data_IF_829451030543
#
_entry.id   IF_829451030543
#
_cell.length_a   1.000
_cell.length_b   1.000
_cell.length_c   1.000
_cell.angle_alpha   90.00
_cell.angle_beta   90.00
_cell.angle_gamma   90.00
#
_symmetry.space_group_name_H-M   'P 1'
#
loop_
_entity.id
_entity.type
_entity.pdbx_description
1 polymer ?
#
# COMPACT_ATOMS: atom_id res chain seq x y z
N UNK A 1 -13.29 -12.80 4.65
CA UNK A 1 -12.98 -11.39 4.69
C UNK A 1 -14.83 -10.34 4.47
N UNK A 2 -14.89 -9.85 6.05
CA UNK A 2 -16.48 -9.06 5.76
C UNK A 2 -16.37 -7.95 5.35
N UNK A 3 -17.16 -7.41 4.18
CA UNK A 3 -17.25 -6.32 3.68
C UNK A 3 -17.73 -5.60 4.90
N UNK A 4 -18.01 -4.28 4.68
CA UNK A 4 -18.12 -2.80 6.14
C UNK A 4 -20.08 -2.91 5.57
N UNK A 5 -20.33 -3.14 6.62
CA UNK A 5 -22.48 -3.03 6.52
C UNK A 5 -22.35 -1.44 6.35
N UNK A 6 -22.77 -0.78 5.67
CA UNK A 6 -23.63 0.45 5.51
C UNK A 6 -23.93 1.61 4.69
N UNK A 7 -24.92 1.67 4.87
CA UNK A 7 -25.34 2.57 3.62
C UNK A 7 -24.68 3.49 2.36
N UNK A 8 -25.16 3.74 1.32
CA UNK A 8 -24.48 4.29 0.48
C UNK A 8 -23.71 5.47 0.89
N UNK A 9 -22.75 5.45 0.27
CA UNK A 9 -21.67 6.57 0.17
C UNK A 9 -20.94 6.65 -1.26
N UNK A 10 -21.87 7.21 -1.85
CA UNK A 10 -20.65 8.11 -2.83
C UNK A 10 -19.87 8.96 -1.69
N UNK A 11 -18.69 8.34 -1.72
CA UNK A 11 -17.30 8.88 -2.03
C UNK A 11 -16.81 9.12 -3.15
N UNK A 12 -16.60 9.75 -3.51
CA UNK A 12 -15.94 10.53 -5.05
C UNK A 12 -14.32 10.20 -4.91
N UNK A 13 -13.80 8.75 -4.88
CA UNK A 13 -12.27 8.80 -4.64
C UNK A 13 -11.92 9.42 -6.27
N UNK A 14 -11.99 10.70 -6.20
CA UNK A 14 -11.42 11.09 -7.58
C UNK A 14 -9.89 11.04 -7.55
N UNK A 15 -9.48 10.18 -7.88
CA UNK A 15 -7.50 10.24 -8.60
C UNK A 15 -7.79 10.87 -9.90
N UNK A 16 -7.09 11.55 -10.54
CA UNK A 16 -7.53 12.32 -11.52
C UNK A 16 -7.54 11.32 -12.87
N UNK A 17 -7.65 9.86 -12.59
CA UNK A 17 -7.89 8.58 -13.14
C UNK A 17 -8.85 8.25 -12.85
N UNK A 18 -9.86 8.13 -11.91
CA UNK A 18 -10.90 6.87 -11.49
C UNK A 18 -11.95 7.81 -10.90
N UNK A 19 -13.29 7.62 -10.48
CA UNK A 19 -14.46 8.01 -9.74
C UNK A 19 -15.13 6.56 -9.44
N UNK A 20 -14.51 6.49 -8.10
CA UNK A 20 -15.33 5.21 -7.46
C UNK A 20 -16.70 5.58 -7.02
N UNK A 21 -18.02 5.39 -7.31
CA UNK A 21 -19.03 5.17 -6.55
C UNK A 21 -19.35 3.69 -6.07
N UNK A 22 -19.41 3.62 -4.81
CA UNK A 22 -19.90 2.19 -4.08
C UNK A 22 -21.31 2.21 -4.09
N UNK A 23 -22.09 1.53 -4.58
CA UNK A 23 -23.45 1.28 -4.12
C UNK A 23 -23.80 -0.15 -2.81
N UNK A 24 -24.74 0.37 -2.21
CA UNK A 24 -24.85 -0.44 -1.17
C UNK A 24 -26.53 -1.07 -1.64
N UNK A 25 -26.60 -2.48 -1.70
CA UNK A 25 -27.75 -3.20 -2.27
C UNK A 25 -28.63 -3.09 -1.49
N UNK A 26 -30.31 -3.36 -1.53
CA UNK A 26 -31.07 -3.40 0.13
C UNK A 26 -30.50 -4.90 0.41
N UNK A 27 -29.61 -6.12 0.24
CA UNK A 27 -29.51 -7.18 0.67
C UNK A 27 -28.04 -7.40 1.51
N UNK A 28 -27.35 -5.68 1.40
CA UNK A 28 -26.37 -5.83 2.20
C UNK A 28 -25.18 -5.75 1.01
N UNK A 29 -25.20 -6.25 0.26
CA UNK A 29 -24.75 -6.32 -0.93
C UNK A 29 -23.65 -5.12 -1.38
N UNK A 30 -22.58 -5.11 -1.53
CA UNK A 30 -21.61 -3.92 -1.80
C UNK A 30 -20.73 -4.00 -3.14
N UNK A 31 -21.83 -2.85 -3.99
CA UNK A 31 -21.18 -2.69 -5.52
C UNK A 31 -20.62 -1.94 -5.34
N UNK A 32 -18.70 -1.66 -5.91
CA UNK A 32 -18.41 -0.14 -6.41
C UNK A 32 -18.54 -0.54 -8.07
N UNK A 33 -19.44 0.42 -8.22
CA UNK A 33 -19.22 0.91 -9.85
C UNK A 33 -17.66 1.43 -10.01
N UNK A 34 -16.75 1.38 -10.82
CA UNK A 34 -15.56 1.88 -11.19
C UNK A 34 -16.35 2.36 -12.85
N UNK A 35 -15.71 3.63 -12.51
CA UNK A 35 -16.23 4.63 -13.52
C UNK A 35 -14.85 4.95 -14.29
N UNK A 36 -13.63 4.00 -13.95
CA UNK A 36 -12.54 4.85 -14.52
C UNK A 36 -11.19 3.09 -14.52
N UNK A 37 -11.19 3.08 -15.57
CA UNK A 37 -10.38 1.58 -15.51
C UNK A 37 -9.09 1.53 -15.00
N UNK A 38 -8.82 2.42 -13.94
CA UNK A 38 -7.16 2.70 -13.66
C UNK A 38 -7.40 2.50 -12.13
N UNK A 39 -8.36 2.60 -11.17
CA UNK A 39 -8.45 2.49 -9.55
C UNK A 39 -9.47 1.28 -9.28
N UNK A 40 -8.98 0.42 -8.44
CA UNK A 40 -9.54 -0.66 -8.50
C UNK A 40 -9.67 -0.79 -6.82
N UNK A 41 -10.78 -0.72 -6.22
CA UNK A 41 -11.06 -0.38 -4.74
C UNK A 41 -10.37 -1.72 -3.57
N UNK A 42 -10.66 -3.08 -4.53
CA UNK A 42 -10.22 -3.82 -3.87
C UNK A 42 -8.50 -3.98 -3.49
N UNK A 43 -7.71 -2.95 -4.23
CA UNK A 43 -6.59 -2.52 -3.99
C UNK A 43 -6.32 -1.72 -2.69
N UNK A 44 -7.19 -1.12 -2.22
CA UNK A 44 -7.42 -0.28 -1.17
C UNK A 44 -8.16 -0.81 0.16
N UNK A 45 -7.27 -1.95 0.77
CA UNK A 45 -7.27 -2.59 2.08
C UNK A 45 -8.06 -1.94 3.20
N UNK A 46 -7.81 -1.34 3.24
CA UNK A 46 -8.75 -0.01 4.73
C UNK A 46 -10.13 0.04 4.04
N UNK A 47 -10.64 0.06 2.99
CA UNK A 47 -12.14 -0.09 2.58
C UNK A 47 -12.10 -1.06 3.13
N UNK A 48 -12.14 -2.10 3.54
CA UNK A 48 -12.63 -3.62 3.46
C UNK A 48 -12.64 -4.12 5.37
N UNK A 49 -12.09 -2.59 6.15
CA UNK A 49 -11.98 -2.91 7.68
C UNK A 49 -12.89 -2.49 8.58
N UNK A 50 -14.13 -3.55 8.81
CA UNK A 50 -15.22 -3.06 9.79
C UNK A 50 -15.32 -2.59 10.89
N UNK A 51 -14.06 -2.44 11.25
CA UNK A 51 -13.72 -2.07 13.01
C UNK A 51 -13.42 -0.57 12.35
N UNK A 52 -12.98 0.15 11.76
CA UNK A 52 -13.07 1.74 11.20
C UNK A 52 -14.06 2.16 11.14
N UNK A 53 -14.05 3.02 11.83
CA UNK A 53 -15.60 4.36 11.40
C UNK A 53 -15.12 4.70 10.28
N UNK A 54 -16.41 4.41 9.90
CA UNK A 54 -16.50 5.23 8.22
C UNK A 54 -16.11 6.68 8.06
N UNK A 55 -16.14 7.31 9.16
CA UNK A 55 -15.77 8.82 9.01
C UNK A 55 -14.17 8.84 9.09
N UNK A 56 -13.37 8.22 9.41
CA UNK A 56 -12.07 8.21 9.91
C UNK A 56 -11.60 7.43 8.40
N UNK A 57 -12.50 6.53 7.83
CA UNK A 57 -12.26 5.70 6.54
C UNK A 57 -12.11 6.98 5.85
N UNK A 58 -13.08 7.80 5.84
CA UNK A 58 -13.03 8.91 4.55
C UNK A 58 -12.33 9.73 4.59
N UNK A 59 -11.56 10.09 5.44
CA UNK A 59 -10.91 11.06 5.94
C UNK A 59 -9.56 10.93 5.72
N UNK A 60 -8.93 9.22 5.65
CA UNK A 60 -7.88 8.67 5.06
C UNK A 60 -7.48 8.09 4.14
N UNK A 61 -8.69 7.48 3.92
CA UNK A 61 -8.69 6.72 2.34
C UNK A 61 -8.58 7.96 1.47
N UNK A 62 -7.83 8.51 0.39
CA UNK A 62 -7.98 9.70 -0.36
C UNK A 62 -7.13 9.20 -1.54
N UNK A 63 -7.66 10.17 -2.59
CA UNK A 63 -6.32 10.29 -3.21
C UNK A 63 -5.33 10.37 -3.52
N UNK A 64 -3.95 9.72 -4.51
CA UNK A 64 -2.78 10.13 -4.36
C UNK A 64 -2.50 11.56 -5.01
N UNK A 65 -2.36 12.19 -3.53
CA UNK A 65 -1.86 13.81 -4.84
C UNK A 65 -0.76 13.87 -5.83
N UNK A 66 -1.45 14.75 -6.33
CA UNK A 66 -0.34 14.68 -7.41
C UNK A 66 1.05 15.27 -7.35
N UNK A 67 0.61 15.77 -6.28
CA UNK A 67 2.59 16.72 -5.93
C UNK A 67 2.89 16.78 -4.80
N UNK A 68 2.21 16.26 -3.56
CA UNK A 68 2.70 16.10 -2.30
C UNK A 68 1.91 15.11 -1.18
N UNK A 69 2.31 14.18 -0.66
CA UNK A 69 1.90 13.42 0.32
C UNK A 69 2.22 13.67 1.35
N UNK A 70 1.28 13.85 2.54
CA UNK A 70 2.06 14.12 3.91
C UNK A 70 2.59 13.18 4.81
N UNK A 71 4.38 13.09 4.41
CA UNK A 71 4.95 12.39 5.88
C UNK A 71 4.76 12.48 6.72
N UNK A 72 3.78 13.18 7.44
CA UNK A 72 4.01 13.16 9.30
C UNK A 72 3.05 12.85 9.58
N UNK A 73 2.16 11.41 8.83
CA UNK A 73 1.83 10.28 9.12
C UNK A 73 2.35 8.86 9.70
N UNK A 74 2.08 8.59 10.62
CA UNK A 74 2.98 7.11 11.45
C UNK A 74 3.21 6.24 9.89
N UNK A 75 2.10 5.89 9.62
CA UNK A 75 1.91 4.77 8.82
C UNK A 75 1.13 5.39 7.48
N UNK A 76 1.42 5.29 6.00
CA UNK A 76 0.98 5.60 4.92
C UNK A 76 1.13 4.27 4.03
N UNK A 77 -0.35 3.75 3.44
CA UNK A 77 -0.23 2.88 2.61
C UNK A 77 -0.31 3.15 1.05
N UNK A 78 0.10 3.05 -0.01
CA UNK A 78 0.09 3.54 -1.25
C UNK A 78 -0.26 2.63 -1.68
N UNK A 79 -1.51 2.57 -2.60
CA UNK A 79 -1.54 1.58 -3.70
C UNK A 79 -1.46 2.45 -5.68
N UNK A 80 -0.70 2.20 -6.15
CA UNK A 80 -0.91 2.76 -7.46
C UNK A 80 -2.04 2.42 -8.52
N UNK A 81 -2.24 3.20 -9.55
CA UNK A 81 -3.51 2.57 -10.26
C UNK A 81 -3.10 1.50 -11.09
N UNK A 82 -3.67 0.75 -11.83
CA UNK A 82 -3.58 -0.43 -12.74
C UNK A 82 -2.39 0.16 -13.50
N UNK A 83 -2.06 0.98 -14.12
CA UNK A 83 -1.31 1.19 -15.01
C UNK A 83 0.34 1.26 -14.50
N UNK A 84 0.74 1.71 -12.95
CA UNK A 84 1.91 1.78 -12.43
C UNK A 84 1.87 0.64 -11.30
N UNK A 85 0.68 -0.18 -11.42
CA UNK A 85 1.18 -1.13 -10.41
C UNK A 85 1.58 -2.40 -11.14
N UNK A 86 1.58 -2.65 -12.59
CA UNK A 86 2.06 -3.29 -13.51
C UNK A 86 1.08 -4.77 -13.52
N UNK A 87 -0.66 -4.45 -13.12
CA UNK A 87 -1.35 -5.00 -13.11
C UNK A 87 -1.73 -4.53 -14.86
N UNK A 88 -2.05 -3.80 -15.59
CA UNK A 88 -2.52 -3.52 -17.16
C UNK A 88 -0.97 -2.94 -17.42
N UNK A 89 -0.20 -2.22 -17.00
CA UNK A 89 0.80 -1.27 -17.07
C UNK A 89 1.93 -1.76 -17.59
N UNK A 90 3.14 -1.24 -18.08
CA UNK A 90 4.43 -2.20 -18.67
C UNK A 90 5.42 -2.23 -17.28
N UNK A 91 6.25 -2.42 -16.89
CA UNK A 91 7.40 -2.64 -15.99
C UNK A 91 7.90 -0.83 -16.04
N UNK A 92 7.87 -0.68 -18.22
CA UNK A 92 8.61 0.55 -17.71
C UNK A 92 7.82 1.74 -17.29
N UNK A 93 6.68 1.53 -17.52
CA UNK A 93 5.78 2.95 -16.55
C UNK A 93 5.92 2.81 -15.60
N UNK A 94 5.26 1.58 -14.82
CA UNK A 94 5.65 1.41 -13.78
C UNK A 94 6.97 2.28 -12.94
N UNK A 95 7.96 2.05 -13.22
CA UNK A 95 9.56 2.17 -13.22
C UNK A 95 9.52 3.99 -13.27
N UNK A 96 9.11 4.22 -14.28
CA UNK A 96 9.07 5.43 -14.62
C UNK A 96 7.90 6.40 -13.53
N UNK A 97 6.90 6.10 -13.28
CA UNK A 97 6.35 6.15 -12.11
C UNK A 97 6.92 6.39 -11.05
N UNK A 98 7.26 5.18 -10.67
CA UNK A 98 8.07 5.35 -8.83
C UNK A 98 9.02 5.56 -9.54
N UNK A 99 10.27 6.17 -10.01
CA UNK A 99 11.22 7.26 -10.05
C UNK A 99 10.50 8.74 -9.44
N UNK A 100 9.43 8.86 -10.35
CA UNK A 100 8.93 10.41 -10.48
C UNK A 100 8.43 10.82 -8.91
N UNK A 101 7.95 9.74 -8.60
CA UNK A 101 7.17 9.07 -6.77
C UNK A 101 8.32 9.25 -5.88
N UNK A 102 9.43 8.52 -6.26
CA UNK A 102 10.43 8.59 -4.90
C UNK A 102 11.67 9.80 -5.58
N UNK A 103 11.97 10.15 -6.23
CA UNK A 103 13.62 10.58 -7.26
C UNK A 103 12.97 11.81 -7.59
N UNK A 104 11.61 12.42 -7.85
CA UNK A 104 11.32 13.26 -8.51
C UNK A 104 11.92 14.51 -7.65
N UNK A 105 11.71 16.11 -8.21
CA UNK A 105 11.89 17.19 -7.51
C UNK A 105 11.10 17.21 -6.16
N UNK A 106 9.91 16.60 -6.24
CA UNK A 106 9.21 16.88 -4.68
C UNK A 106 9.00 15.28 -4.21
N UNK A 107 10.07 14.09 -4.25
CA UNK A 107 9.59 13.02 -4.39
C UNK A 107 9.92 12.28 -2.81
N UNK A 108 9.65 11.32 -2.01
CA UNK A 108 9.81 11.23 -0.94
C UNK A 108 11.18 11.62 -0.28
N UNK A 109 11.99 10.45 -1.28
CA UNK A 109 13.44 10.55 -0.92
C UNK A 109 14.18 11.78 -0.93
N UNK A 110 13.68 12.84 -1.25
CA UNK A 110 14.29 14.53 -0.82
C UNK A 110 13.28 15.39 -0.17
N UNK A 111 12.78 14.79 1.09
CA UNK A 111 12.16 15.65 2.10
C UNK A 111 12.56 15.34 3.53
N UNK A 112 12.33 16.37 4.26
CA UNK A 112 12.75 16.27 5.40
C UNK A 112 12.92 15.40 6.60
N UNK A 113 11.38 14.53 6.15
CA UNK A 113 11.28 13.29 7.32
C UNK A 113 12.02 11.76 6.79
N UNK A 114 11.97 12.17 5.49
CA UNK A 114 12.77 11.13 5.22
C UNK A 114 14.56 11.15 5.26
N UNK A 115 15.39 12.71 4.82
CA UNK A 115 16.42 12.95 4.33
C UNK A 115 16.97 12.69 6.13
N UNK A 116 16.30 13.05 7.08
CA UNK A 116 16.44 13.07 8.66
C UNK A 116 16.27 11.44 9.30
N UNK A 117 15.78 10.85 8.30
CA UNK A 117 15.64 9.29 8.91
C UNK A 117 14.98 9.09 9.86
N UNK A 118 13.54 9.85 9.41
CA UNK A 118 12.46 9.36 10.02
C UNK A 118 11.20 8.88 9.58
N UNK A 119 11.61 8.15 8.05
CA UNK A 119 10.74 7.76 6.93
C UNK A 119 11.43 6.41 6.07
N UNK A 120 10.67 5.23 7.02
CA UNK A 120 10.87 4.04 5.71
C UNK A 120 10.42 4.38 4.47
N UNK A 121 10.69 3.94 3.44
CA UNK A 121 9.96 3.22 2.28
C UNK A 121 9.41 1.71 1.78
N UNK A 122 8.36 1.47 2.00
CA UNK A 122 8.57 -0.55 1.97
C UNK A 122 8.44 -0.36 0.23
N UNK A 123 8.48 -0.99 -0.95
CA UNK A 123 7.58 -1.82 -2.21
C UNK A 123 7.97 -3.15 -1.72
N UNK A 124 6.56 -3.47 -2.32
CA UNK A 124 6.54 -4.92 -2.73
C UNK A 124 5.33 -5.15 -3.54
N UNK A 125 4.97 -6.33 -3.86
CA UNK A 125 4.13 -7.23 -4.86
C UNK A 125 3.08 -8.18 -3.82
N UNK A 126 1.78 -7.83 -4.48
CA UNK A 126 1.31 -8.99 -3.24
C UNK A 126 0.93 -10.69 -3.98
N UNK A 127 1.54 -10.53 -4.84
CA UNK A 127 1.88 -11.85 -5.07
C UNK A 127 2.41 -11.63 -7.01
N UNK A 128 2.96 -13.05 -7.64
CA UNK A 128 3.60 -13.51 -8.47
C UNK A 128 2.25 -13.26 -9.77
N UNK A 129 3.24 -13.37 -11.19
CA UNK A 129 1.71 -13.93 -11.97
C UNK A 129 2.22 -15.05 -12.11
N UNK A 130 1.18 -15.86 -11.76
CA UNK A 130 0.89 -17.68 -11.28
C UNK A 130 1.16 -18.10 -12.97
N UNK A 131 1.76 -18.53 -13.88
CA UNK A 131 1.92 -19.76 -14.32
C UNK A 131 2.26 -20.80 -13.75
N UNK A 132 1.65 -21.68 -13.49
CA UNK A 132 1.57 -23.10 -12.79
C UNK A 132 1.72 -22.97 -11.30
N UNK A 133 1.98 -23.97 -10.48
CA UNK A 133 2.20 -24.28 -8.85
C UNK A 133 3.29 -24.08 -7.98
N UNK A 134 4.26 -23.15 -8.84
CA UNK A 134 5.30 -22.96 -8.25
C UNK A 134 5.42 -21.08 -8.08
N UNK A 135 5.69 -21.03 -6.43
CA UNK A 135 5.94 -19.70 -5.71
C UNK A 135 7.03 -19.52 -6.81
N UNK A 136 7.16 -18.05 -7.37
CA UNK A 136 7.75 -17.38 -7.51
C UNK A 136 8.40 -16.00 -6.23
N UNK A 137 9.74 -15.99 -6.13
CA UNK A 137 9.87 -14.95 -5.15
C UNK A 137 9.63 -13.34 -5.63
N UNK A 138 8.83 -12.72 -4.76
CA UNK A 138 8.41 -11.38 -5.00
C UNK A 138 9.15 -10.29 -4.57
N UNK A 139 9.61 -9.32 -5.18
CA UNK A 139 10.13 -8.67 -5.09
C UNK A 139 9.71 -8.13 -4.02
N UNK A 140 11.12 -6.93 -2.85
CA UNK A 140 10.87 -6.36 -1.64
C UNK A 140 11.59 -5.89 -1.46
N UNK A 141 11.16 -4.29 -1.38
CA UNK A 141 12.75 -3.44 -1.44
C UNK A 141 12.10 -2.73 -0.25
N UNK A 142 13.55 -2.29 0.67
CA UNK A 142 13.44 -1.39 1.88
C UNK A 142 14.56 -0.15 1.12
N UNK A 143 13.59 1.00 1.78
CA UNK A 143 14.79 2.25 1.31
C UNK A 143 14.83 2.88 2.18
N UNK A 144 15.31 3.30 2.79
CA UNK A 144 15.71 4.21 4.23
C UNK A 144 17.62 4.80 4.58
N UNK A 145 17.26 5.81 5.06
CA UNK A 145 18.16 6.43 5.28
C UNK A 145 19.35 5.49 6.12
N UNK A 146 19.08 4.59 7.28
CA UNK A 146 20.02 3.84 7.95
C UNK A 146 19.88 2.61 7.54
N UNK A 147 18.99 2.24 6.29
CA UNK A 147 19.44 0.64 5.40
C UNK A 147 21.04 0.64 4.52
N UNK A 148 21.51 -0.34 4.76
CA UNK A 148 22.79 -0.22 3.60
C UNK A 148 21.98 -1.37 2.43
N UNK A 149 23.07 -0.76 1.73
CA UNK A 149 22.86 -1.38 0.18
C UNK A 149 23.47 -2.95 0.41
N UNK A 150 22.28 -4.14 0.41
CA UNK A 150 22.46 -5.07 0.84
C UNK A 150 21.09 -5.75 0.13
N UNK A 151 21.50 -7.45 0.13
CA UNK A 151 20.30 -8.55 -0.31
C UNK A 151 20.27 -9.52 0.79
N UNK A 152 19.23 -9.25 1.25
CA UNK A 152 18.59 -10.52 2.29
C UNK A 152 18.73 -11.36 2.20
N UNK A 153 19.46 -12.63 2.17
CA UNK A 153 19.56 -14.03 1.88
C UNK A 153 18.68 -14.93 2.59
N UNK A 154 17.68 -14.69 3.29
CA UNK A 154 16.93 -15.23 4.36
C UNK A 154 15.67 -15.44 3.70
N UNK A 155 14.90 -16.79 3.84
CA UNK A 155 13.48 -16.60 3.31
C UNK A 155 12.32 -15.50 4.35
N UNK A 156 11.84 -14.79 3.81
CA UNK A 156 11.23 -13.60 3.94
C UNK A 156 9.72 -13.45 3.44
N UNK A 157 8.76 -13.79 3.89
CA UNK A 157 6.89 -13.64 3.71
C UNK A 157 6.57 -12.29 4.09
N UNK A 158 5.39 -12.32 3.43
CA UNK A 158 4.43 -11.22 3.86
C UNK A 158 4.13 -10.96 5.53
N UNK A 159 4.47 -11.70 6.27
CA UNK A 159 3.85 -11.85 7.84
C UNK A 159 5.22 -11.28 8.12
N UNK A 160 6.45 -10.90 7.42
CA UNK A 160 7.49 -10.18 7.90
C UNK A 160 7.32 -9.00 7.92
N UNK A 161 6.74 -8.75 6.63
CA UNK A 161 6.53 -7.23 6.60
C UNK A 161 5.60 -6.35 7.25
N UNK A 162 4.62 -7.55 8.33
CA UNK A 162 3.70 -7.16 8.53
C UNK A 162 4.17 -6.93 10.03
N UNK A 163 5.22 -7.94 10.47
CA UNK A 163 5.76 -7.87 11.81
C UNK A 163 6.91 -7.01 12.27
N UNK A 164 7.29 -6.21 11.28
CA UNK A 164 7.79 -5.04 11.00
C UNK A 164 7.57 -3.95 11.03
N UNK A 165 5.95 -3.53 10.63
CA UNK A 165 4.99 -2.42 10.80
C UNK A 165 4.45 -2.56 12.11
N UNK A 166 4.74 -3.59 12.67
CA UNK A 166 3.63 -3.83 14.40
C UNK A 166 5.02 -3.43 15.06
N UNK A 167 5.73 -3.39 15.10
CA UNK A 167 7.30 -3.35 15.75
C UNK A 167 7.75 -1.78 15.50
N UNK A 168 7.47 -1.73 14.66
CA UNK A 168 7.81 -0.09 14.21
C UNK A 168 7.01 0.99 14.92
N UNK A 169 5.74 0.00 14.82
CA UNK A 169 4.45 1.27 14.99
C UNK A 169 4.28 0.94 17.04
N UNK A 170 4.98 0.33 17.11
CA UNK A 170 4.68 0.02 18.62
C UNK A 170 3.52 -0.88 19.40
N UNK A 171 3.00 -1.43 17.96
CA UNK A 171 1.59 -2.21 17.69
C UNK A 171 2.22 -3.72 18.50
N UNK A 172 1.08 -4.59 19.18
CA UNK A 172 0.88 -5.84 19.59
C UNK A 172 0.96 -6.57 17.89
N UNK A 173 1.38 -7.97 17.58
CA UNK A 173 1.78 -8.70 16.62
C UNK A 173 0.18 -9.25 16.57
N UNK A 174 -0.34 -9.62 15.71
CA UNK A 174 -1.09 -10.38 14.77
C UNK A 174 -0.99 -11.77 13.88
N UNK A 175 -1.78 -12.87 14.40
CA UNK A 175 -1.82 -14.01 13.96
C UNK A 175 -0.31 -14.40 13.48
N UNK A 176 0.10 -14.83 11.77
CA UNK A 176 0.84 -15.35 12.05
C UNK A 176 2.06 -14.72 11.63
N UNK A 177 2.01 -13.30 12.19
CA UNK A 177 3.29 -12.24 12.18
C UNK A 177 4.07 -12.58 13.65
N UNK A 178 3.25 -12.77 14.70
CA UNK A 178 3.86 -13.33 15.96
C UNK A 178 4.87 -14.71 15.54
N UNK A 179 4.81 -15.13 15.03
CA UNK A 179 5.92 -16.48 14.53
C UNK A 179 7.14 -16.11 13.65
N UNK A 180 6.89 -15.09 13.22
CA UNK A 180 7.88 -14.84 11.92
C UNK A 180 8.89 -13.53 12.22
N UNK A 181 10.21 -14.02 11.60
CA UNK A 181 10.86 -12.74 11.91
C UNK A 181 10.47 -11.64 11.22
N UNK A 182 10.96 -10.20 11.81
CA UNK A 182 10.82 -9.15 10.96
C UNK A 182 11.73 -8.71 10.53
N UNK A 183 11.95 -7.62 9.50
CA UNK A 183 12.36 -7.24 8.67
C UNK A 183 13.16 -5.96 9.56
N UNK A 184 13.49 -5.60 10.36
CA UNK A 184 14.33 -4.45 11.15
C UNK A 184 15.80 -4.52 11.18
N UNK A 185 16.08 -6.26 11.19
CA UNK A 185 17.63 -6.50 11.73
C UNK A 185 18.13 -6.37 10.73
N UNK A 186 17.81 -7.34 9.52
CA UNK A 186 18.39 -7.09 8.36
C UNK A 186 18.63 -6.12 7.52
N UNK A 187 17.94 -4.90 7.72
CA UNK A 187 17.75 -3.47 6.91
C UNK A 187 17.67 -2.78 7.99
N UNK A 188 18.57 -2.00 9.17
CA UNK A 188 18.53 -1.46 10.01
C UNK A 188 17.53 -0.21 9.91
N UNK A 189 16.42 -0.87 10.64
CA UNK A 189 15.33 0.16 10.39
C UNK A 189 14.81 0.44 12.23
#
# INVERSE_FOLDING_TARGET
MAAVPGSAATAPYSTKDALVTVHDGPDGTHTAVIDTRLYVPRHAPALYYTRVPRATCRADVVPLPATRIKLKRKFTWITPNLQHDMHDGTPAQASAWLHAFLGGPHGVLHRAPYTRGHTAVFIWFDSSSQTGDVETPLPFIVISPSTPERVAVRPLNHFSALRTWESMLHLPCVGAACFVKGLRIPFHL
#
